data_IF_992327706593
#
_entry.id   IF_992327706593
#
_cell.length_a   1.000
_cell.length_b   1.000
_cell.length_c   1.000
_cell.angle_alpha   90.00
_cell.angle_beta   90.00
_cell.angle_gamma   90.00
#
_symmetry.space_group_name_H-M   'P 1'
#
loop_
_entity.id
_entity.type
_entity.pdbx_description
1 polymer ?
#
# COMPACT_ATOMS: atom_id res chain seq x y z
N UNK A 1 3.31 -19.22 -7.93
CA UNK A 1 3.19 -17.47 -8.17
C UNK A 1 3.17 -17.49 -6.55
N UNK A 2 4.08 -16.55 -5.61
CA UNK A 2 4.22 -16.07 -4.93
C UNK A 2 3.53 -14.46 -4.79
N UNK A 3 2.10 -14.68 -3.87
CA UNK A 3 1.34 -12.96 -4.01
C UNK A 3 1.15 -12.55 -2.55
N UNK A 4 1.64 -11.52 -2.15
CA UNK A 4 1.09 -11.18 -0.71
C UNK A 4 0.14 -9.65 -1.17
N UNK A 5 -0.79 -9.65 -0.86
CA UNK A 5 -1.72 -8.12 -0.25
C UNK A 5 -1.42 -7.64 0.71
N UNK A 6 -0.89 -6.09 0.99
CA UNK A 6 -0.53 -4.81 2.05
C UNK A 6 -1.58 -3.89 1.49
N UNK A 7 -2.25 -4.12 3.02
CA UNK A 7 -3.36 -3.23 3.07
C UNK A 7 -3.27 -1.78 3.47
N UNK A 8 -3.96 -0.69 3.51
CA UNK A 8 -3.81 0.44 3.71
C UNK A 8 -3.55 0.55 5.05
N UNK A 9 -3.68 1.96 5.72
CA UNK A 9 -3.69 2.74 7.53
C UNK A 9 -5.22 2.42 7.35
N UNK A 10 -4.86 1.68 8.93
CA UNK A 10 -6.08 1.50 9.80
C UNK A 10 -7.43 0.83 8.59
N UNK A 11 -6.81 0.05 8.26
CA UNK A 11 -7.87 -1.42 7.52
C UNK A 11 -6.83 -2.41 7.82
N UNK A 12 -7.53 -3.71 7.44
CA UNK A 12 -6.74 -4.76 7.56
C UNK A 12 -6.88 -5.67 6.22
N UNK A 13 -6.39 -7.05 6.92
CA UNK A 13 -5.97 -8.06 5.48
C UNK A 13 -7.29 -8.81 5.39
N UNK A 14 -8.59 -8.51 5.91
CA UNK A 14 -10.14 -8.69 5.48
C UNK A 14 -10.39 -7.44 4.74
N UNK A 15 -9.97 -6.65 4.26
CA UNK A 15 -10.32 -5.29 3.39
C UNK A 15 -11.06 -5.92 2.15
N UNK A 16 -12.23 -5.35 1.35
CA UNK A 16 -13.06 -5.59 0.10
C UNK A 16 -12.03 -5.61 -0.72
N UNK A 17 -11.39 -4.97 -1.56
CA UNK A 17 -9.84 -5.06 -1.97
C UNK A 17 -9.63 -6.28 -1.95
N UNK A 18 -8.78 -7.07 -0.60
CA UNK A 18 -8.03 -7.85 -0.41
C UNK A 18 -9.15 -9.11 -0.44
N UNK A 19 -10.59 -8.95 -0.07
CA UNK A 19 -11.28 -10.29 -0.66
C UNK A 19 -11.36 -10.26 -1.97
N UNK A 20 -11.55 -9.40 -2.97
CA UNK A 20 -12.02 -9.78 -3.87
C UNK A 20 -11.00 -9.74 -4.81
N UNK A 21 -9.62 -9.49 -4.70
CA UNK A 21 -8.66 -9.90 -5.41
C UNK A 21 -7.76 -11.73 -5.31
N UNK A 22 -8.35 -11.83 -3.67
CA UNK A 22 -8.34 -13.43 -3.34
C UNK A 22 -8.74 -14.34 -4.01
N UNK A 23 -10.18 -14.18 -4.38
CA UNK A 23 -11.39 -14.94 -5.44
C UNK A 23 -10.87 -15.18 -6.47
N UNK A 24 -10.53 -14.03 -7.63
CA UNK A 24 -9.65 -13.83 -8.66
C UNK A 24 -8.45 -14.62 -8.61
N UNK A 25 -7.60 -14.36 -7.86
CA UNK A 25 -6.56 -15.49 -8.04
C UNK A 25 -6.89 -16.68 -7.55
N UNK A 26 -7.52 -16.93 -6.89
CA UNK A 26 -7.76 -18.40 -6.52
C UNK A 26 -8.65 -19.38 -7.76
N UNK A 27 -9.39 -18.44 -8.61
CA UNK A 27 -9.71 -18.87 -9.77
C UNK A 27 -8.78 -19.27 -10.64
N UNK A 28 -7.70 -18.91 -10.85
CA UNK A 28 -6.29 -18.98 -11.42
C UNK A 28 -5.21 -20.15 -10.82
N UNK A 29 -5.84 -20.91 -9.57
CA UNK A 29 -4.73 -21.60 -8.48
C UNK A 29 -3.57 -20.92 -7.65
N UNK A 30 -4.09 -19.58 -7.33
CA UNK A 30 -2.86 -18.07 -6.76
C UNK A 30 -3.70 -18.12 -5.67
N UNK A 31 -2.51 -18.47 -4.16
CA UNK A 31 -3.62 -18.08 -2.75
C UNK A 31 -2.69 -16.60 -2.99
N UNK A 32 -3.74 -15.94 -2.31
CA UNK A 32 -2.90 -14.57 -2.09
C UNK A 32 -2.95 -14.63 -0.58
N UNK A 33 -1.71 -14.06 -0.32
CA UNK A 33 -1.37 -13.75 1.68
C UNK A 33 -1.54 -12.65 1.82
N UNK A 34 -1.77 -12.30 3.50
CA UNK A 34 -2.51 -11.25 3.23
C UNK A 34 -1.37 -10.70 5.04
N UNK A 35 -0.73 -10.15 4.93
CA UNK A 35 -0.14 -10.30 6.11
C UNK A 35 -0.77 -9.37 7.00
N UNK A 36 -1.32 -9.31 7.99
CA UNK A 36 -1.57 -8.45 9.34
C UNK A 36 -0.64 -7.50 9.46
N UNK A 37 -0.89 -6.24 9.13
CA UNK A 37 0.09 -4.96 9.95
C UNK A 37 -0.44 -4.46 10.93
N UNK A 38 -1.74 -5.10 11.70
CA UNK A 38 -1.94 -4.24 13.07
C UNK A 38 -1.20 -5.28 13.95
N UNK A 39 -0.92 -6.61 13.71
CA UNK A 39 -0.11 -7.48 14.35
C UNK A 39 1.46 -6.95 15.29
N UNK A 40 1.54 -6.57 16.36
CA UNK A 40 1.01 -7.02 17.75
C UNK A 40 -0.61 -6.23 18.02
N UNK A 41 -0.37 -5.22 17.64
CA UNK A 41 -1.43 -4.00 18.14
C UNK A 41 -1.19 -3.22 17.13
N UNK A 42 -2.31 -2.28 16.73
CA UNK A 42 -2.51 -0.86 15.57
C UNK A 42 -1.82 0.56 16.99
N UNK A 43 -1.40 0.26 17.96
CA UNK A 43 -1.10 1.40 18.64
C UNK A 43 0.71 1.38 18.84
N UNK A 44 0.82 0.48 18.43
CA UNK A 44 2.11 0.41 18.14
C UNK A 44 2.95 0.39 16.41
N UNK A 45 2.24 0.56 15.83
CA UNK A 45 2.44 0.52 14.54
C UNK A 45 3.28 1.62 14.06
N UNK A 46 4.35 1.09 12.77
CA UNK A 46 5.51 2.30 11.91
C UNK A 46 5.89 1.35 10.82
N UNK A 47 6.11 2.28 10.32
CA UNK A 47 6.62 2.07 8.66
C UNK A 47 8.08 1.04 9.17
N UNK A 48 8.93 1.03 9.62
CA UNK A 48 10.20 0.21 9.88
C UNK A 48 9.94 -1.24 10.43
N UNK A 49 8.19 -1.17 11.01
CA UNK A 49 7.98 -2.33 11.97
C UNK A 49 7.22 -3.04 11.09
N UNK A 50 6.23 -2.18 10.09
CA UNK A 50 5.55 -2.88 9.09
C UNK A 50 6.35 -3.87 8.08
N UNK A 51 8.19 -3.10 7.36
CA UNK A 51 9.20 -3.02 6.79
C UNK A 51 9.22 -4.56 7.42
N UNK A 52 9.56 -4.40 8.29
CA UNK A 52 10.25 -5.50 8.65
C UNK A 52 9.52 -6.52 9.20
N UNK A 53 8.40 -6.61 8.95
CA UNK A 53 7.14 -7.75 8.97
C UNK A 53 7.44 -8.57 7.76
N UNK A 54 7.37 -7.57 6.98
CA UNK A 54 7.05 -7.91 5.15
C UNK A 54 8.84 -8.46 5.06
N UNK A 55 9.95 -7.93 4.82
CA UNK A 55 10.80 -8.80 5.41
C UNK A 55 11.15 -10.02 5.57
N UNK A 56 10.75 -10.78 6.45
CA UNK A 56 10.55 -11.83 7.31
C UNK A 56 9.66 -12.38 6.64
N UNK A 57 8.49 -12.29 5.41
CA UNK A 57 7.51 -12.79 4.82
C UNK A 57 8.22 -12.69 3.40
N UNK A 58 8.82 -12.22 2.99
CA UNK A 58 9.95 -12.13 1.94
C UNK A 58 10.67 -13.40 1.88
N UNK A 59 11.44 -13.03 3.02
CA UNK A 59 12.70 -14.09 2.97
C UNK A 59 12.41 -16.29 3.34
N UNK A 60 11.13 -15.99 3.43
CA UNK A 60 10.71 -17.69 3.54
C UNK A 60 10.10 -18.29 1.93
N UNK A 61 9.84 -17.48 1.16
CA UNK A 61 9.55 -18.24 0.24
C UNK A 61 10.99 -18.55 -0.81
N UNK A 62 11.12 -19.25 -1.43
CA UNK A 62 11.93 -19.70 -2.73
C UNK A 62 11.78 -18.50 -4.08
N UNK A 63 10.71 -18.38 -4.49
CA UNK A 63 9.97 -17.41 -5.63
C UNK A 63 9.83 -15.80 -4.89
N UNK A 64 10.57 -15.11 -5.93
CA UNK A 64 10.21 -13.44 -5.86
C UNK A 64 8.58 -13.55 -5.52
N UNK A 65 8.30 -12.12 -4.63
CA UNK A 65 6.72 -12.33 -4.19
C UNK A 65 6.35 -11.04 -5.63
N UNK A 66 4.81 -11.16 -5.79
CA UNK A 66 4.14 -9.92 -6.45
C UNK A 66 3.57 -9.28 -5.42
N UNK A 67 4.02 -8.11 -5.08
CA UNK A 67 3.33 -7.09 -3.95
C UNK A 67 2.15 -6.19 -4.59
N UNK A 68 1.10 -6.96 -4.14
CA UNK A 68 -0.24 -5.80 -4.02
C UNK A 68 -0.34 -5.13 -3.18
N UNK A 69 -0.61 -3.84 -3.25
CA UNK A 69 -0.29 -2.65 -2.13
C UNK A 69 -1.42 -1.76 -2.34
N UNK A 70 -2.53 -1.25 -1.51
CA UNK A 70 -3.26 -0.34 -1.14
C UNK A 70 -3.19 0.84 -0.50
N UNK A 71 -3.03 2.21 -0.88
CA UNK A 71 -2.53 3.26 -0.15
C UNK A 71 -1.49 3.27 0.58
N UNK A 72 -1.26 3.13 1.82
CA UNK A 72 -0.33 3.12 2.53
C UNK A 72 0.63 1.52 2.53
N UNK A 73 -0.52 0.65 2.20
CA UNK A 73 0.48 -0.41 1.45
C UNK A 73 0.78 -0.47 0.51
N UNK A 74 0.69 0.29 -0.63
CA UNK A 74 1.25 0.76 -1.93
C UNK A 74 2.76 1.23 -1.84
N UNK A 75 2.67 2.67 -0.40
CA UNK A 75 3.82 3.21 -0.11
C UNK A 75 4.87 1.44 0.28
N UNK A 76 4.09 0.97 1.03
CA UNK A 76 4.82 -0.57 1.65
C UNK A 76 5.75 -0.92 0.06
N UNK A 77 5.06 -1.70 -0.73
CA UNK A 77 5.32 -2.09 -1.78
C UNK A 77 6.57 -1.82 -2.45
N UNK A 78 6.35 -0.45 -2.83
CA UNK A 78 7.37 0.62 -3.45
C UNK A 78 9.09 0.51 -2.13
N UNK A 79 8.95 0.94 -0.85
CA UNK A 79 9.64 0.75 0.02
C UNK A 79 10.17 -0.52 0.06
N UNK A 80 9.70 -2.05 -0.11
CA UNK A 80 10.07 -3.11 0.09
C UNK A 80 10.91 -3.74 -1.28
N UNK A 81 10.64 -3.03 -2.37
CA UNK A 81 10.88 -3.50 -3.65
C UNK A 81 12.14 -2.87 -3.64
N UNK A 82 12.51 -1.60 -3.37
CA UNK A 82 13.92 -1.05 -2.89
C UNK A 82 14.72 -1.77 -2.28
N UNK A 83 13.88 -2.16 -0.67
CA UNK A 83 15.37 -2.54 0.43
C UNK A 83 15.12 -4.31 -0.01
N UNK A 84 14.21 -4.97 -0.70
CA UNK A 84 14.72 -6.58 -0.48
C UNK A 84 15.08 -6.52 -2.46
N UNK A 85 15.10 -5.73 -3.17
CA UNK A 85 15.17 -6.04 -4.78
C UNK A 85 14.54 -7.62 -5.03
N UNK A 86 16.06 -8.49 -5.48
CA UNK A 86 15.23 -9.56 -6.00
C UNK A 86 14.49 -10.51 -5.33
N UNK A 87 13.86 -10.47 -4.09
CA UNK A 87 12.82 -11.36 -3.64
C UNK A 87 11.68 -10.97 -3.82
N UNK A 88 11.50 -9.56 -4.47
CA UNK A 88 9.70 -8.52 -5.45
C UNK A 88 10.34 -9.07 -6.74
N UNK A 89 9.22 -9.45 -7.65
CA UNK A 89 9.22 -9.57 -9.09
C UNK A 89 7.94 -8.48 -10.07
N UNK A 90 7.05 -7.90 -9.13
CA UNK A 90 6.35 -7.07 -9.43
C UNK A 90 5.49 -6.15 -8.37
N UNK A 91 4.77 -5.12 -8.98
CA UNK A 91 4.07 -4.24 -8.28
C UNK A 91 2.88 -3.99 -8.61
N UNK A 92 1.56 -4.31 -8.25
CA UNK A 92 0.43 -3.53 -8.41
C UNK A 92 0.14 -3.04 -7.65
N UNK A 93 -0.18 -1.86 -7.58
CA UNK A 93 -0.69 -0.63 -6.59
C UNK A 93 -2.01 -0.01 -6.59
N UNK A 94 -2.91 0.21 -5.82
CA UNK A 94 -3.72 0.69 -5.90
C UNK A 94 -3.78 2.44 -4.88
N UNK A 95 -3.72 3.24 -5.43
CA UNK A 95 -3.60 4.69 -5.10
C UNK A 95 -3.09 4.58 -3.94
N UNK A 96 -1.62 4.43 -4.26
CA UNK A 96 -0.47 4.47 -3.66
C UNK A 96 -0.16 5.62 -2.82
N UNK A 97 -0.13 6.02 -1.66
CA UNK A 97 0.18 6.77 -0.74
C UNK A 97 1.59 7.23 -0.99
N UNK A 98 2.04 7.80 -1.88
CA UNK A 98 3.71 8.48 -2.27
C UNK A 98 4.17 9.33 -1.74
N UNK A 99 2.89 10.36 -0.40
CA UNK A 99 3.46 11.48 -0.65
C UNK A 99 2.91 11.79 0.93
N UNK A 100 2.79 10.62 1.76
CA UNK A 100 1.94 10.63 3.18
C UNK A 100 2.59 11.35 4.26
N UNK A 101 3.64 11.14 4.09
CA UNK A 101 4.94 11.77 5.45
C UNK A 101 5.18 12.89 4.99
N UNK A 102 5.33 13.50 3.62
CA UNK A 102 5.57 14.74 3.30
C UNK A 102 4.96 16.02 3.78
N UNK A 103 5.84 17.34 4.14
CA UNK A 103 4.90 18.38 4.85
C UNK A 103 4.33 18.44 3.89
N UNK A 104 3.02 19.17 4.44
CA UNK A 104 2.16 19.61 3.19
C UNK A 104 0.98 18.71 2.55
N UNK A 105 1.09 17.72 2.44
CA UNK A 105 0.87 16.22 1.96
C UNK A 105 0.08 15.22 2.74
N UNK A 106 -0.02 15.53 4.31
CA UNK A 106 -0.46 14.81 5.10
C UNK A 106 -2.39 15.28 5.19
N UNK A 107 -3.06 14.03 5.49
CA UNK A 107 -4.22 14.33 5.72
C UNK A 107 -4.64 14.69 7.05
N UNK A 108 -4.02 15.10 8.30
CA UNK A 108 -3.72 16.16 9.05
C UNK A 108 -3.18 17.27 9.39
N UNK A 109 -4.27 18.62 9.47
CA UNK A 109 -3.36 20.19 9.92
C UNK A 109 -2.55 19.45 10.69
N UNK A 110 -1.55 20.58 10.53
CA UNK A 110 -0.12 20.60 11.59
C UNK A 110 -0.68 20.83 12.92
N UNK A 111 -1.75 21.90 13.25
CA UNK A 111 -2.24 21.54 14.70
C UNK A 111 -2.24 20.44 15.59
N UNK A 112 -3.17 19.45 14.32
CA UNK A 112 -3.78 18.28 14.72
C UNK A 112 -1.98 17.18 15.20
N UNK A 113 -0.79 17.34 14.16
CA UNK A 113 -0.34 16.68 14.55
C UNK A 113 0.76 17.28 15.35
N UNK A 114 1.02 18.84 15.76
CA UNK A 114 1.03 19.07 16.87
C UNK A 114 0.58 18.76 18.30
N UNK A 115 -0.69 18.16 18.59
CA UNK A 115 -1.71 18.03 19.27
C UNK A 115 -1.04 16.13 19.63
N UNK A 116 -0.60 15.60 18.67
CA UNK A 116 -0.51 14.29 18.67
C UNK A 116 0.96 14.24 19.04
N UNK A 117 1.85 14.43 18.59
CA UNK A 117 3.17 15.24 19.52
C UNK A 117 2.96 15.46 20.75
N UNK A 118 2.09 16.20 21.24
CA UNK A 118 2.36 16.79 22.27
C UNK A 118 1.61 15.75 24.07
N UNK A 119 0.68 14.44 22.81
CA UNK A 119 -0.03 13.46 23.70
C UNK A 119 0.75 12.63 23.79
N UNK A 120 1.54 12.20 22.75
CA UNK A 120 2.07 10.99 22.32
C UNK A 120 1.23 9.72 21.54
N UNK A 121 -0.22 10.18 21.61
CA UNK A 121 -0.79 9.24 20.99
C UNK A 121 -2.28 10.34 20.25
N UNK A 122 -2.81 9.76 19.84
CA UNK A 122 -3.70 10.31 18.66
C UNK A 122 -4.93 8.90 18.64
N UNK A 123 -6.04 9.00 18.59
CA UNK A 123 -7.24 8.02 18.02
C UNK A 123 -7.45 8.07 16.69
N UNK A 124 -7.42 7.16 15.42
CA UNK A 124 -8.07 7.22 14.52
C UNK A 124 -9.10 5.52 14.30
N UNK A 125 -10.02 6.54 13.68
CA UNK A 125 -10.96 5.36 13.49
C UNK A 125 -10.71 4.23 12.13
N UNK A 126 -10.32 2.96 12.88
CA UNK A 126 -9.95 1.82 12.44
C UNK A 126 -11.03 0.96 11.33
N UNK A 127 -11.11 1.11 10.02
CA UNK A 127 -12.20 0.61 8.93
C UNK A 127 -12.30 -1.36 9.76
N UNK A 128 -11.10 -1.94 10.00
CA UNK A 128 -10.97 -3.53 9.77
C UNK A 128 -11.52 -3.90 10.94
N UNK A 129 -11.38 -2.41 11.57
CA UNK A 129 -12.16 -2.94 13.43
C UNK A 129 -13.50 -2.14 14.13
N UNK A 130 -14.23 -1.27 12.77
CA UNK A 130 -15.14 -0.38 13.06
C UNK A 130 -14.80 0.58 14.01
N UNK A 131 -13.70 1.12 14.81
CA UNK A 131 -14.12 1.59 15.81
C UNK A 131 -12.78 2.69 16.12
N UNK A 132 -12.46 3.40 17.23
CA UNK A 132 -11.62 4.40 17.70
C UNK A 132 -10.50 3.49 18.12
N UNK A 133 -9.52 3.41 17.90
CA UNK A 133 -7.72 2.99 17.74
C UNK A 133 -6.93 3.86 18.34
N UNK A 134 -6.17 4.12 19.61
CA UNK A 134 -4.77 4.87 19.80
C UNK A 134 -3.58 4.81 18.90
N UNK A 135 -3.47 5.38 18.38
CA UNK A 135 -1.92 5.34 17.33
C UNK A 135 -0.84 6.18 18.01
N UNK A 136 0.31 5.88 18.62
CA UNK A 136 1.18 6.60 18.88
C UNK A 136 1.76 7.43 18.04
N UNK A 137 2.28 8.40 18.61
CA UNK A 137 3.33 9.36 17.49
C UNK A 137 4.02 9.25 16.88
N UNK A 138 4.97 8.17 17.33
CA UNK A 138 6.07 7.42 16.65
C UNK A 138 5.85 6.93 15.46
N UNK A 139 4.36 6.32 15.29
CA UNK A 139 3.97 6.28 13.20
C UNK A 139 4.61 7.60 12.55
N UNK A 140 4.32 8.76 12.91
CA UNK A 140 4.60 10.05 12.57
C UNK A 140 6.09 9.94 12.17
N UNK A 141 6.13 10.12 13.33
CA UNK A 141 7.80 10.26 13.65
C UNK A 141 8.82 9.12 12.93
N UNK A 142 8.44 7.97 12.79
CA UNK A 142 9.18 7.40 12.27
C UNK A 142 8.99 7.21 10.33
N UNK A 143 7.61 7.80 10.13
CA UNK A 143 7.43 7.71 8.66
C UNK A 143 8.27 8.79 7.69
N UNK A 144 8.40 9.54 8.56
CA UNK A 144 9.19 11.08 7.95
C UNK A 144 10.67 10.57 7.54
N UNK A 145 11.40 9.39 8.00
CA UNK A 145 12.38 8.55 7.28
C UNK A 145 12.72 8.09 5.91
N UNK A 146 11.24 7.57 5.59
CA UNK A 146 11.00 7.06 4.48
C UNK A 146 10.40 7.98 3.43
N UNK A 147 11.03 7.66 2.22
CA UNK A 147 10.48 8.96 0.92
C UNK A 147 10.31 7.90 -0.47
N UNK A 148 9.04 7.73 -0.64
CA UNK A 148 8.66 6.55 -2.01
C UNK A 148 9.38 7.21 -2.99
N UNK A 149 9.57 8.81 -3.22
CA UNK A 149 10.35 9.22 -4.51
C UNK A 149 12.20 8.77 -4.73
N UNK A 150 12.34 8.67 -3.63
CA UNK A 150 13.63 8.67 -3.59
C UNK A 150 13.91 6.87 -3.47
N UNK A 151 12.90 6.25 -3.25
CA UNK A 151 13.09 4.73 -3.34
C UNK A 151 13.64 3.90 -4.81
N UNK A 152 14.88 3.50 -4.95
CA UNK A 152 15.13 2.80 -6.29
C UNK A 152 14.85 1.69 -6.65
N UNK A 153 14.17 1.27 -7.58
CA UNK A 153 13.61 -0.46 -7.89
C UNK A 153 13.28 -0.43 -9.55
N UNK A 154 13.73 -1.44 -9.62
CA UNK A 154 13.61 -1.51 -11.45
C UNK A 154 12.25 -2.83 -11.62
N UNK A 155 11.49 -3.27 -10.64
CA UNK A 155 10.44 -3.99 -10.62
C UNK A 155 9.47 -3.52 -11.44
N UNK A 156 8.65 -4.69 -12.68
CA UNK A 156 7.89 -3.71 -13.10
C UNK A 156 6.55 -3.52 -12.80
N UNK A 157 5.96 -2.18 -12.73
CA UNK A 157 5.02 -1.82 -11.37
C UNK A 157 3.77 -1.57 -12.57
N UNK A 158 2.67 -1.75 -11.89
CA UNK A 158 1.26 -1.17 -12.15
C UNK A 158 0.51 -0.72 -11.00
N UNK A 159 0.26 0.30 -12.18
CA UNK A 159 -0.42 1.34 -10.81
C UNK A 159 -1.80 1.90 -11.19
N UNK A 160 -3.16 1.66 -10.67
CA UNK A 160 -4.34 2.01 -10.56
C UNK A 160 -4.08 3.43 -9.76
N UNK A 161 -5.19 4.49 -10.20
CA UNK A 161 -5.19 5.60 -9.31
C UNK A 161 -6.70 5.80 -9.80
N UNK A 162 -7.52 6.41 -8.75
CA UNK A 162 -8.66 7.22 -8.73
C UNK A 162 -8.76 8.88 -9.48
N UNK A 163 -9.30 9.29 -10.35
CA UNK A 163 -9.61 11.18 -10.74
C UNK A 163 -10.09 11.61 -9.41
N UNK A 164 -10.70 11.09 -8.60
CA UNK A 164 -11.70 11.96 -7.77
C UNK A 164 -11.14 11.54 -6.33
N UNK A 165 -9.63 10.80 -6.37
CA UNK A 165 -9.37 10.23 -5.03
C UNK A 165 -8.98 12.18 -4.64
N UNK A 166 -9.57 11.93 -3.17
CA UNK A 166 -9.44 12.88 -2.41
C UNK A 166 -8.29 12.96 -1.20
N UNK A 167 -7.61 11.70 -0.79
CA UNK A 167 -6.79 11.36 0.02
C UNK A 167 -5.54 11.35 -0.19
N UNK A 168 -5.55 10.94 -1.64
CA UNK A 168 -4.13 10.55 -2.29
C UNK A 168 -4.26 11.39 -3.78
N UNK A 169 -3.88 12.42 -4.16
CA UNK A 169 -3.98 13.30 -4.84
C UNK A 169 -3.33 12.75 -6.66
N UNK A 170 -4.17 11.99 -7.71
CA UNK A 170 -3.79 11.69 -8.65
C UNK A 170 -2.47 12.50 -9.45
N UNK A 171 -2.15 13.39 -9.08
CA UNK A 171 -1.19 14.47 -9.69
C UNK A 171 0.11 13.89 -9.30
N UNK A 172 0.27 13.76 -7.89
CA UNK A 172 1.12 12.96 -7.30
C UNK A 172 1.70 11.81 -7.50
N UNK A 173 0.85 10.44 -8.25
CA UNK A 173 0.76 9.56 -8.66
C UNK A 173 1.69 9.66 -9.65
N UNK A 174 0.86 10.48 -10.76
CA UNK A 174 1.36 10.76 -12.33
C UNK A 174 2.70 11.50 -11.99
N UNK A 175 3.19 11.88 -11.26
CA UNK A 175 4.80 12.59 -11.62
C UNK A 175 5.36 11.63 -10.80
N UNK A 176 5.23 11.05 -9.50
CA UNK A 176 5.76 9.48 -9.55
C UNK A 176 6.01 7.90 -10.27
N UNK A 177 5.02 8.06 -11.42
CA UNK A 177 4.89 7.34 -12.38
C UNK A 177 5.82 7.86 -13.88
N UNK A 178 5.54 8.95 -14.07
CA UNK A 178 6.08 10.09 -15.16
C UNK A 178 7.55 9.64 -14.95
N UNK A 179 8.49 9.82 -13.66
CA UNK A 179 9.45 9.64 -14.15
C UNK A 179 10.67 7.82 -13.62
N UNK A 180 9.29 7.30 -13.94
CA UNK A 180 9.65 5.62 -13.90
C UNK A 180 9.88 4.99 -14.66
N UNK A 181 10.49 4.02 -15.66
CA UNK A 181 10.34 3.80 -17.23
C UNK A 181 9.63 2.09 -16.52
N UNK A 182 9.76 2.22 -15.65
CA UNK A 182 9.33 0.79 -15.02
C UNK A 182 8.05 0.82 -14.67
N UNK A 183 7.14 1.55 -14.56
CA UNK A 183 6.17 2.25 -14.10
C UNK A 183 4.80 2.55 -15.14
N UNK A 184 3.71 1.83 -15.27
CA UNK A 184 2.59 1.51 -16.11
C UNK A 184 1.25 2.20 -14.97
N UNK A 185 1.17 3.43 -15.39
CA UNK A 185 -0.23 3.98 -14.64
C UNK A 185 -1.37 3.75 -15.47
N UNK A 186 -2.85 3.61 -14.68
CA UNK A 186 -3.90 3.54 -15.32
C UNK A 186 -4.97 4.55 -14.08
N UNK A 187 -5.45 5.48 -15.07
CA UNK A 187 -6.52 6.57 -14.16
C UNK A 187 -7.39 5.82 -14.49
N UNK A 188 -8.08 6.01 -13.25
CA UNK A 188 -9.84 5.62 -13.14
C UNK A 188 -10.80 6.82 -12.81
N UNK A 189 -12.29 6.47 -13.34
CA UNK A 189 -13.05 7.47 -13.14
C UNK A 189 -13.91 7.10 -11.66
N UNK A 190 -12.68 7.05 -10.04
CA UNK A 190 -13.56 6.40 -9.04
C UNK A 190 -12.73 7.24 -8.49
N UNK A 191 -12.78 6.59 -6.65
CA UNK A 191 -12.27 7.55 -5.55
C UNK A 191 -10.99 6.78 -4.93
N UNK A 192 -10.91 7.53 -3.53
CA UNK A 192 -9.33 6.66 -3.55
C UNK A 192 -10.02 4.89 -2.90
N UNK A 193 -11.29 4.86 -2.43
CA UNK A 193 -11.32 3.01 -2.47
C UNK A 193 -11.36 2.25 -3.54
N UNK A 194 -11.87 2.79 -5.03
CA UNK A 194 -11.28 2.49 -6.08
C UNK A 194 -13.03 0.84 -6.32
N UNK A 195 -13.54 0.78 -5.31
CA UNK A 195 -14.36 -0.12 -5.41
C UNK A 195 -15.57 -0.43 -6.72
N UNK A 196 -15.61 0.88 -7.33
CA UNK A 196 -16.44 0.83 -8.71
C UNK A 196 -15.49 0.30 -9.60
N UNK A 197 -14.26 0.13 -9.73
CA UNK A 197 -13.04 -0.22 -11.04
C UNK A 197 -12.54 -1.09 -10.68
N UNK A 198 -13.18 -2.36 -9.44
CA UNK A 198 -12.45 -3.72 -9.27
C UNK A 198 -12.44 -4.65 -10.33
N UNK A 199 -13.25 -4.58 -11.13
CA UNK A 199 -13.19 -5.73 -12.46
C UNK A 199 -12.29 -4.82 -13.46
N UNK A 200 -12.40 -3.65 -13.58
CA UNK A 200 -11.28 -3.25 -14.37
C UNK A 200 -10.06 -3.09 -14.32
N UNK A 201 -9.54 -3.14 -12.45
CA UNK A 201 -8.26 -3.37 -12.08
C UNK A 201 -7.88 -5.13 -12.32
N UNK A 202 -8.78 -5.40 -11.96
CA UNK A 202 -8.49 -6.84 -12.33
C UNK A 202 -8.12 -7.57 -13.37
N UNK A 203 -8.89 -6.83 -14.57
CA UNK A 203 -8.47 -6.88 -16.25
C UNK A 203 -7.23 -6.52 -16.62
N UNK A 204 -6.97 -5.16 -15.99
CA UNK A 204 -5.46 -4.99 -16.00
C UNK A 204 -4.23 -5.81 -15.42
N UNK A 205 -4.81 -6.20 -13.69
CA UNK A 205 -3.83 -6.97 -13.24
C UNK A 205 -3.64 -8.69 -13.83
N UNK A 206 -4.90 -8.87 -14.23
CA UNK A 206 -4.51 -10.10 -14.61
C UNK A 206 -3.82 -10.27 -16.35
N UNK A 207 -3.57 -9.26 -16.63
CA UNK A 207 -2.96 -9.26 -18.31
C UNK A 207 -1.66 -8.73 -17.81
N UNK A 208 -1.68 -8.10 -17.05
CA UNK A 208 -0.01 -7.43 -16.54
C UNK A 208 0.95 -8.88 -15.36
N UNK A 209 0.10 -9.44 -15.11
CA UNK A 209 0.58 -11.11 -14.49
C UNK A 209 0.63 -12.14 -15.51
N UNK A 210 0.13 -12.03 -16.78
CA UNK A 210 0.22 -13.24 -17.70
C UNK A 210 -1.22 -14.22 -17.21
N UNK A 211 -2.45 -13.48 -17.19
CA UNK A 211 -2.83 -14.94 -16.31
C UNK A 211 -4.06 -14.88 -17.20
N UNK A 212 -4.18 -14.52 -18.70
CA UNK A 212 -5.28 -14.62 -19.41
C UNK A 212 -4.83 -15.73 -19.87
N UNK A 213 -4.26 -16.82 -19.93
CA UNK A 213 -4.83 -17.88 -20.97
C UNK A 213 -5.24 -18.91 -20.54
#
# INVERSE_FOLDING_TARGET
>A
MNVLYLHGFASSAKSTKAGYFADCLRAHGIALRCPDFNDPDFATLTVTRMLGQLGRDLAAPREPAVLMGSSLGGTLAILAAAAFGDRVSRLVLMAPAVMFAKPGHHLLPPERIDEWRRRGEMSFFHYGYSEERPLNYAFYDDSLRYDPFEARFDQPTLIFQGLRDTSVDHRTVEQFARTRPNVTLSLLDDDHQLIASLPRMWEGTAEFLGLNR
#
